data_IF_855243683480
#
_entry.id   IF_855243683480
#
_cell.length_a   1.000
_cell.length_b   1.000
_cell.length_c   1.000
_cell.angle_alpha   90.00
_cell.angle_beta   90.00
_cell.angle_gamma   90.00
#
_symmetry.space_group_name_H-M   'P 1'
#
loop_
_entity.id
_entity.type
_entity.pdbx_description
1 polymer ?
#
# COMPACT_ATOMS: atom_id res chain seq x y z
N UNK A 1 10.91 26.53 15.43
CA UNK A 1 10.78 26.23 16.85
C UNK A 1 8.86 26.97 16.72
N UNK A 2 8.40 25.76 17.68
CA UNK A 2 6.80 25.89 17.88
C UNK A 2 6.75 27.51 18.17
N UNK A 3 5.02 27.98 17.77
CA UNK A 3 4.38 28.96 17.96
C UNK A 3 3.49 28.66 19.14
N UNK A 4 3.11 29.83 19.83
CA UNK A 4 2.14 30.25 20.93
C UNK A 4 1.15 30.84 20.63
N UNK A 5 -0.17 29.54 20.94
CA UNK A 5 -1.85 30.37 20.42
C UNK A 5 -2.52 30.18 21.46
N UNK A 6 -2.56 31.41 21.63
CA UNK A 6 -4.33 31.31 22.84
C UNK A 6 -5.10 30.22 22.56
N UNK A 7 -5.73 29.97 23.70
CA UNK A 7 -6.97 29.18 23.76
C UNK A 7 -8.04 29.27 22.94
N UNK A 8 -8.44 30.61 22.51
CA UNK A 8 -9.58 31.75 22.12
C UNK A 8 -9.28 31.27 20.62
N UNK A 9 -7.39 31.06 20.70
CA UNK A 9 -7.23 31.27 19.17
C UNK A 9 -8.24 30.01 17.84
N UNK A 10 -8.40 30.49 16.91
CA UNK A 10 -9.01 29.69 15.81
C UNK A 10 -8.65 29.73 14.73
N UNK A 11 -6.89 30.03 14.36
CA UNK A 11 -6.34 30.37 13.47
C UNK A 11 -6.41 28.57 12.36
N UNK A 12 -6.59 29.09 11.25
CA UNK A 12 -6.10 28.55 10.27
C UNK A 12 -4.69 28.56 9.75
N UNK A 13 -3.86 27.25 9.79
CA UNK A 13 -2.57 27.02 9.89
C UNK A 13 -2.32 26.43 8.48
N UNK A 14 -3.44 25.70 7.64
CA UNK A 14 -2.96 25.19 6.53
C UNK A 14 -4.23 24.70 6.00
N UNK A 15 -4.75 24.37 4.46
CA UNK A 15 -5.86 24.45 3.57
C UNK A 15 -6.35 23.55 4.39
N UNK A 16 -5.93 22.44 5.18
CA UNK A 16 -6.92 21.29 5.93
C UNK A 16 -6.70 20.98 7.30
N UNK A 17 -5.99 21.74 7.89
CA UNK A 17 -5.64 22.16 9.47
C UNK A 17 -5.70 23.15 10.06
N UNK A 18 -6.69 23.26 11.17
CA UNK A 18 -6.74 24.64 12.18
C UNK A 18 -6.36 23.88 13.67
N UNK A 19 -5.67 25.32 13.98
CA UNK A 19 -4.82 25.08 15.70
C UNK A 19 -6.06 24.58 16.30
N UNK A 20 -7.49 24.72 16.58
CA UNK A 20 -8.27 24.14 17.74
C UNK A 20 -7.78 22.12 17.62
N UNK A 21 -7.72 21.78 16.52
CA UNK A 21 -7.35 20.59 16.45
C UNK A 21 -6.17 19.99 17.40
N UNK A 22 -5.33 20.75 17.16
CA UNK A 22 -4.10 20.57 18.16
C UNK A 22 -3.89 20.81 19.34
N UNK A 23 -5.10 21.47 20.30
CA UNK A 23 -5.53 21.68 21.65
C UNK A 23 -5.02 20.75 21.98
N UNK A 24 -5.32 21.02 23.71
CA UNK A 24 -4.83 19.82 25.00
C UNK A 24 -6.34 19.31 24.96
N UNK A 25 -5.98 18.14 25.06
CA UNK A 25 -7.39 17.66 25.67
C UNK A 25 -7.51 17.31 27.21
N UNK A 26 -6.99 18.42 27.79
CA UNK A 26 -7.08 17.70 29.37
C UNK A 26 -8.25 18.43 30.55
N UNK A 27 -9.23 19.12 29.54
CA UNK A 27 -10.28 19.61 29.70
C UNK A 27 -10.26 21.03 30.11
N UNK A 28 -8.92 21.90 30.51
CA UNK A 28 -8.31 23.04 31.15
C UNK A 28 -7.91 23.57 29.85
N UNK A 29 -8.20 25.22 29.77
CA UNK A 29 -8.16 26.55 29.25
C UNK A 29 -6.60 27.01 29.29
N UNK A 30 -6.00 26.88 28.48
CA UNK A 30 -4.57 27.02 28.25
C UNK A 30 -3.82 27.24 26.83
N UNK A 31 -2.58 27.71 26.50
CA UNK A 31 -2.07 27.93 25.29
C UNK A 31 -1.73 26.60 24.87
N UNK A 32 -1.62 26.62 23.12
CA UNK A 32 -1.65 25.37 22.72
C UNK A 32 0.06 25.47 21.82
N UNK A 33 1.02 24.93 21.76
CA UNK A 33 1.97 24.78 21.11
C UNK A 33 2.00 24.41 19.98
N UNK A 34 3.02 24.72 19.07
CA UNK A 34 2.38 24.30 17.62
C UNK A 34 3.79 24.63 16.56
N UNK A 35 4.30 23.62 16.25
CA UNK A 35 5.23 23.74 15.38
C UNK A 35 5.36 23.84 13.11
N UNK A 36 5.39 24.69 13.06
CA UNK A 36 5.13 24.72 11.36
C UNK A 36 5.06 23.83 10.43
N UNK A 37 6.56 23.45 10.93
CA UNK A 37 7.08 22.09 10.04
C UNK A 37 6.46 20.59 10.01
N UNK A 38 5.61 20.76 11.99
CA UNK A 38 4.40 19.74 11.18
C UNK A 38 3.27 20.21 10.68
N UNK A 39 2.79 20.63 10.65
CA UNK A 39 1.51 21.23 9.63
C UNK A 39 2.24 21.09 8.16
N UNK A 40 3.58 21.53 7.83
CA UNK A 40 3.73 21.44 6.68
C UNK A 40 3.96 19.83 6.49
N UNK A 41 4.57 19.28 7.00
CA UNK A 41 4.74 17.70 6.98
C UNK A 41 3.48 16.70 6.74
N UNK A 42 2.77 17.26 7.59
CA UNK A 42 1.13 16.84 7.65
C UNK A 42 0.29 17.10 6.20
N UNK A 43 0.30 18.29 5.60
CA UNK A 43 -0.16 18.82 4.20
C UNK A 43 0.68 17.96 3.04
N UNK A 44 1.68 17.78 3.49
CA UNK A 44 2.43 16.80 2.33
C UNK A 44 1.93 15.11 2.29
N UNK A 45 1.86 14.41 4.10
CA UNK A 45 1.48 13.53 3.89
C UNK A 45 0.25 13.36 3.70
N UNK A 46 -1.00 14.50 3.88
CA UNK A 46 -2.43 14.54 3.24
C UNK A 46 -2.71 14.11 1.87
N UNK A 47 -1.18 14.93 0.71
CA UNK A 47 -1.64 15.09 -0.18
C UNK A 47 -1.11 13.36 -1.29
N UNK A 48 0.15 13.09 -0.47
CA UNK A 48 1.14 12.17 -0.81
C UNK A 48 0.04 10.71 -0.60
N UNK A 49 -1.22 10.83 0.27
CA UNK A 49 -1.47 9.59 0.38
C UNK A 49 -3.14 9.46 -0.06
N UNK A 50 -3.44 11.02 -0.68
CA UNK A 50 -4.91 11.43 -1.41
C UNK A 50 -5.55 11.48 -0.47
N UNK A 51 -5.57 11.65 1.19
CA UNK A 51 -6.44 11.39 2.04
C UNK A 51 -7.50 12.64 1.73
N UNK A 52 -8.87 12.28 1.77
CA UNK A 52 -10.25 12.63 2.27
C UNK A 52 -10.48 13.45 3.44
N UNK A 53 -9.75 13.28 4.61
CA UNK A 53 -9.31 14.17 5.55
C UNK A 53 -8.57 13.16 6.51
N UNK A 54 -7.65 14.09 7.76
CA UNK A 54 -6.83 13.69 8.64
C UNK A 54 -7.38 13.77 9.53
N UNK A 55 -7.77 12.69 10.54
CA UNK A 55 -7.89 13.39 12.21
C UNK A 55 -6.93 13.47 13.39
N UNK A 56 -6.74 14.59 13.73
CA UNK A 56 -6.22 15.01 15.01
C UNK A 56 -6.86 14.69 15.87
N UNK A 57 -6.06 13.40 16.55
CA UNK A 57 -6.50 12.80 17.73
C UNK A 57 -6.24 13.01 18.93
N UNK A 58 -4.49 13.55 18.82
CA UNK A 58 -4.24 14.28 19.86
C UNK A 58 -2.65 14.96 19.28
N UNK A 59 -2.70 16.45 19.80
CA UNK A 59 -2.35 17.60 19.36
C UNK A 59 -0.94 17.88 20.82
N UNK A 60 -1.16 19.05 20.80
CA UNK A 60 -0.48 19.25 22.26
C UNK A 60 -0.85 19.07 23.18
N UNK A 61 -0.27 18.61 24.18
CA UNK A 61 -0.40 18.00 25.40
C UNK A 61 0.35 19.13 26.59
N UNK A 62 -0.63 19.34 27.80
CA UNK A 62 0.20 20.31 28.84
C UNK A 62 0.87 18.76 29.74
N UNK A 63 2.10 19.32 30.25
CA UNK A 63 3.22 18.48 31.32
C UNK A 63 2.19 17.49 31.80
N UNK A 64 1.48 17.92 32.74
CA UNK A 64 -0.07 17.45 33.27
C UNK A 64 -0.65 16.27 32.85
N UNK A 65 -1.27 16.53 31.68
CA UNK A 65 -1.84 15.52 30.63
C UNK A 65 -1.01 14.69 30.19
N UNK A 66 -0.05 14.82 29.31
CA UNK A 66 0.95 13.79 29.04
C UNK A 66 1.56 12.62 30.08
N UNK A 67 1.72 13.07 31.22
CA UNK A 67 2.06 11.87 32.55
C UNK A 67 0.80 11.25 32.18
N UNK A 68 -0.72 11.72 32.59
CA UNK A 68 -1.81 11.00 32.47
C UNK A 68 -2.45 10.03 31.81
N UNK A 69 -1.63 10.48 30.31
CA UNK A 69 -1.96 9.41 29.31
C UNK A 69 -0.64 8.44 29.37
N UNK A 70 0.35 8.57 29.90
CA UNK A 70 1.47 7.55 30.05
C UNK A 70 2.76 8.04 29.29
N UNK A 71 2.62 9.59 29.20
CA UNK A 71 3.65 10.21 28.43
C UNK A 71 4.84 10.78 29.73
N UNK A 72 6.05 11.05 29.40
CA UNK A 72 7.24 11.18 30.31
C UNK A 72 6.42 12.92 30.70
N UNK A 73 5.52 13.73 30.26
CA UNK A 73 5.59 14.77 30.63
C UNK A 73 6.73 15.78 30.05
N UNK A 74 7.45 15.45 29.20
CA UNK A 74 8.43 16.19 28.39
C UNK A 74 8.61 15.69 26.80
N UNK A 75 7.89 14.96 26.54
CA UNK A 75 8.05 14.45 25.41
C UNK A 75 7.30 15.46 23.99
N UNK A 76 7.59 14.97 22.55
CA UNK A 76 7.31 15.76 21.96
C UNK A 76 5.83 16.45 21.57
N UNK A 77 4.72 15.60 22.21
CA UNK A 77 3.73 16.41 22.77
C UNK A 77 3.21 17.60 23.11
N UNK A 78 4.25 17.55 24.44
CA UNK A 78 4.35 18.90 25.16
C UNK A 78 5.08 20.40 24.39
N UNK A 79 5.88 20.02 23.45
CA UNK A 79 6.40 20.48 22.71
C UNK A 79 5.63 21.42 21.48
N UNK A 80 4.86 21.08 21.37
CA UNK A 80 3.99 21.35 19.86
C UNK A 80 4.27 20.69 18.76
N UNK A 81 5.60 19.88 18.92
CA UNK A 81 5.85 19.14 17.81
C UNK A 81 5.29 17.87 17.31
N UNK A 82 4.58 17.06 17.83
CA UNK A 82 3.77 15.85 17.86
C UNK A 82 2.47 15.56 17.27
N UNK A 83 1.74 15.28 16.93
CA UNK A 83 0.47 14.67 16.57
C UNK A 83 0.28 13.35 16.51
N UNK A 84 -0.97 12.71 17.02
CA UNK A 84 -1.68 11.67 16.56
C UNK A 84 -2.75 11.69 15.66
N UNK A 85 -2.47 11.03 14.56
CA UNK A 85 -3.52 11.04 13.18
C UNK A 85 -3.74 9.81 13.09
N UNK A 86 -5.51 9.96 12.77
CA UNK A 86 -6.08 8.75 11.48
C UNK A 86 -6.08 9.70 10.37
N UNK A 87 -5.89 8.69 9.48
CA UNK A 87 -5.88 9.08 7.61
C UNK A 87 -7.04 8.34 7.00
N UNK A 88 -7.86 9.18 6.36
CA UNK A 88 -8.93 8.47 5.66
C UNK A 88 -8.80 8.80 3.98
N UNK A 89 -9.09 7.76 3.36
CA UNK A 89 -8.73 7.81 2.30
C UNK A 89 -10.34 8.33 1.27
N UNK A 90 -9.71 8.50 0.28
CA UNK A 90 -11.53 8.90 -0.65
C UNK A 90 -12.65 8.24 -0.62
N UNK A 91 -12.55 6.67 -0.32
CA UNK A 91 -13.48 5.83 0.10
C UNK A 91 -14.44 5.99 1.43
N UNK A 92 -13.56 6.60 2.25
CA UNK A 92 -13.92 7.08 4.11
C UNK A 92 -13.36 6.17 5.16
N UNK A 93 -12.60 5.22 4.63
CA UNK A 93 -12.05 4.28 5.12
C UNK A 93 -10.81 5.06 5.77
N UNK A 94 -10.36 4.46 7.28
CA UNK A 94 -9.46 4.44 7.66
C UNK A 94 -7.59 4.12 7.00
N UNK A 95 -7.03 4.68 6.26
CA UNK A 95 -5.36 4.26 5.82
C UNK A 95 -5.04 3.68 7.06
N UNK A 96 -4.40 2.51 6.88
CA UNK A 96 -3.93 2.13 7.53
C UNK A 96 -2.49 2.45 7.89
N UNK A 97 -2.34 2.37 9.52
CA UNK A 97 -1.01 3.28 9.90
C UNK A 97 0.28 2.35 9.72
N UNK A 98 0.39 1.11 8.89
CA UNK A 98 1.15 0.43 8.35
C UNK A 98 2.03 1.19 6.98
N UNK A 99 0.76 2.08 6.23
CA UNK A 99 1.45 2.74 4.99
C UNK A 99 1.17 4.30 5.23
N UNK A 100 0.54 4.64 6.32
CA UNK A 100 0.66 5.94 7.12
C UNK A 100 2.17 6.19 7.59
N UNK A 101 2.80 4.90 8.40
CA UNK A 101 4.34 5.34 8.80
C UNK A 101 5.44 5.04 7.43
N UNK A 102 4.77 4.58 6.67
CA UNK A 102 5.96 4.52 5.82
C UNK A 102 5.73 5.44 5.02
N UNK A 103 4.91 6.26 4.26
CA UNK A 103 4.45 7.22 4.36
C UNK A 103 5.20 8.69 4.25
N UNK A 104 4.96 8.56 5.82
CA UNK A 104 5.30 9.42 7.01
C UNK A 104 7.45 9.66 6.47
N UNK A 105 7.65 8.27 6.50
CA UNK A 105 9.03 8.11 6.70
C UNK A 105 9.54 9.00 5.56
N UNK A 106 9.28 8.95 3.77
CA UNK A 106 9.36 9.48 2.93
C UNK A 106 9.58 11.27 3.25
N UNK A 107 8.54 11.66 3.44
CA UNK A 107 7.83 12.18 4.03
C UNK A 107 9.08 13.45 4.62
N UNK A 108 9.80 12.36 5.64
CA UNK A 108 11.05 12.94 6.21
C UNK A 108 11.01 13.66 8.02
N UNK A 109 9.58 12.59 8.49
CA UNK A 109 9.24 12.67 10.29
C UNK A 109 10.28 11.74 10.60
N UNK A 110 10.99 12.15 11.64
CA UNK A 110 11.60 11.80 12.63
C UNK A 110 11.55 11.56 13.52
N UNK A 111 9.70 11.36 14.14
CA UNK A 111 9.65 10.30 14.98
C UNK A 111 7.87 9.73 14.30
N UNK A 112 7.94 8.52 14.28
CA UNK A 112 7.12 7.84 13.85
C UNK A 112 6.63 7.00 14.42
N UNK A 113 5.35 6.58 14.71
CA UNK A 113 4.93 5.11 15.71
C UNK A 113 3.60 4.87 15.34
N UNK A 114 3.48 3.69 15.25
CA UNK A 114 1.51 2.77 14.81
C UNK A 114 1.34 2.84 16.89
N UNK A 115 0.31 3.19 17.01
CA UNK A 115 0.12 3.55 18.35
C UNK A 115 -1.37 2.64 18.66
N UNK A 116 -1.94 1.91 17.66
CA UNK A 116 -2.75 0.98 17.87
C UNK A 116 -2.51 -0.24 17.09
N UNK A 117 -3.51 -1.39 17.62
CA UNK A 117 -3.27 -3.15 17.21
C UNK A 117 -4.52 -3.15 16.07
N UNK A 118 -5.26 -1.76 15.73
CA UNK A 118 -6.00 -1.83 14.49
C UNK A 118 -5.22 -1.58 13.46
N UNK A 119 -4.26 -1.04 13.80
CA UNK A 119 -3.09 0.07 12.84
C UNK A 119 -3.86 0.92 12.30
N UNK A 120 -4.83 2.08 13.11
CA UNK A 120 -5.34 3.04 12.32
C UNK A 120 -4.80 4.60 12.59
N UNK A 121 -4.19 3.77 14.04
CA UNK A 121 -3.09 5.45 14.18
C UNK A 121 -1.81 5.64 14.59
N UNK A 122 -1.71 6.76 13.91
CA UNK A 122 -0.04 7.12 13.76
C UNK A 122 0.88 8.03 14.82
N UNK A 123 1.36 8.03 15.11
CA UNK A 123 1.87 9.22 15.72
C UNK A 123 2.89 9.32 14.57
N UNK A 124 2.71 11.02 14.49
CA UNK A 124 4.36 11.57 13.97
C UNK A 124 4.97 12.80 14.57
N UNK A 125 6.01 12.86 14.63
CA UNK A 125 6.84 14.14 14.90
C UNK A 125 7.98 14.34 14.45
N UNK A 126 7.85 15.90 14.75
CA UNK A 126 9.49 16.53 13.96
C UNK A 126 10.17 17.19 15.10
N UNK A 127 11.13 16.22 15.74
CA UNK A 127 12.05 16.40 16.63
C UNK A 127 13.32 16.55 16.08
N UNK A 128 14.06 17.89 16.85
CA UNK A 128 15.14 17.78 16.58
C UNK A 128 16.06 17.24 16.11
N UNK A 129 16.72 16.19 17.30
CA UNK A 129 17.19 15.44 16.91
C UNK A 129 16.98 13.99 16.66
N UNK A 130 17.74 13.31 16.11
CA UNK A 130 18.06 11.60 16.25
C UNK A 130 16.59 11.27 15.48
N UNK A 131 16.14 9.80 15.20
CA UNK A 131 15.25 9.02 14.47
C UNK A 131 14.76 8.19 15.80
N UNK A 132 12.84 8.18 15.92
CA UNK A 132 12.60 7.47 16.27
C UNK A 132 11.24 6.86 15.65
N UNK A 133 11.40 5.55 15.51
CA UNK A 133 10.54 4.73 14.82
C UNK A 133 9.97 3.71 15.58
N UNK A 134 8.76 3.74 16.10
CA UNK A 134 8.50 2.55 16.79
C UNK A 134 6.81 1.71 16.94
N UNK A 135 6.92 0.69 17.42
CA UNK A 135 4.79 0.12 17.53
C UNK A 135 4.84 -0.28 18.64
N UNK A 136 3.78 1.12 19.10
CA UNK A 136 3.74 0.59 20.89
C UNK A 136 2.93 -0.87 20.84
N UNK A 137 2.31 -1.42 19.66
CA UNK A 137 1.32 -2.63 20.30
C UNK A 137 2.16 -3.81 20.00
N UNK A 138 3.18 -3.41 19.92
CA UNK A 138 4.53 -4.64 20.72
C UNK A 138 5.35 -4.19 21.28
N UNK A 139 4.97 -3.31 22.03
CA UNK A 139 5.75 -2.68 23.77
C UNK A 139 7.03 -2.32 23.03
N UNK A 140 7.59 -1.61 21.86
CA UNK A 140 8.57 -1.30 21.81
C UNK A 140 9.03 -0.01 21.48
N UNK A 141 9.59 0.62 22.13
CA UNK A 141 10.10 2.08 21.92
C UNK A 141 10.50 2.55 20.87
N UNK A 142 11.85 1.68 19.94
CA UNK A 142 12.21 1.57 18.15
C UNK A 142 11.81 0.36 18.38
N UNK A 143 11.49 0.03 17.23
CA UNK A 143 11.17 -1.40 16.77
C UNK A 143 11.96 -1.38 14.80
N UNK A 144 12.50 0.06 14.27
CA UNK A 144 12.97 -0.33 13.33
C UNK A 144 13.64 0.96 12.81
N UNK A 145 14.60 0.82 11.64
CA UNK A 145 15.09 2.45 11.31
C UNK A 145 14.46 2.14 9.90
N UNK A 146 13.61 1.63 9.36
CA UNK A 146 12.78 1.35 8.08
C UNK A 146 11.66 0.62 8.31
N UNK A 147 10.26 1.34 8.01
CA UNK A 147 9.02 1.14 8.42
C UNK A 147 8.73 0.16 6.93
N UNK A 148 9.25 0.02 5.67
CA UNK A 148 9.20 -0.67 4.60
C UNK A 148 9.62 -2.01 4.71
N UNK A 149 10.75 -2.29 5.53
CA UNK A 149 11.22 -3.22 6.17
C UNK A 149 9.95 -4.12 7.35
N UNK A 150 10.08 -3.36 7.81
CA UNK A 150 9.11 -3.65 9.32
C UNK A 150 7.51 -4.05 8.86
N UNK A 151 6.76 -3.09 8.08
CA UNK A 151 5.37 -3.60 8.04
C UNK A 151 5.31 -4.17 5.97
N UNK A 152 6.49 -3.97 5.44
CA UNK A 152 6.53 -4.74 4.05
C UNK A 152 6.64 -6.41 4.31
N UNK A 153 6.67 -7.04 5.38
CA UNK A 153 7.35 -7.85 5.64
C UNK A 153 8.80 -8.46 5.25
N UNK A 154 9.50 -9.70 5.16
CA UNK A 154 10.74 -9.60 5.19
C UNK A 154 10.46 -9.64 3.28
N UNK A 155 11.57 -9.06 2.68
CA UNK A 155 12.03 -9.33 0.92
C UNK A 155 11.28 -10.56 0.54
N UNK A 156 10.48 -10.00 -0.47
CA UNK A 156 9.73 -11.60 -0.75
C UNK A 156 10.78 -12.05 -1.54
N UNK A 157 11.43 -13.39 -2.24
CA UNK A 157 12.07 -13.83 -3.08
C UNK A 157 11.25 -13.74 -3.77
N UNK A 158 11.45 -13.70 -5.51
CA UNK A 158 10.85 -13.91 -6.58
C UNK A 158 11.56 -14.51 -7.78
N UNK A 159 10.82 -14.71 -8.99
CA UNK A 159 11.60 -14.76 -9.78
C UNK A 159 10.91 -14.46 -11.20
N UNK A 160 11.14 -14.37 -12.59
CA UNK A 160 10.17 -14.06 -13.33
C UNK A 160 10.12 -15.21 -14.62
N UNK A 161 9.68 -15.77 -14.75
CA UNK A 161 9.77 -16.41 -15.98
C UNK A 161 8.45 -16.70 -17.27
N UNK A 162 9.06 -17.17 -18.38
CA UNK A 162 8.33 -17.66 -19.80
C UNK A 162 8.45 -18.92 -20.13
N UNK A 163 8.17 -19.00 -21.38
CA UNK A 163 8.51 -20.11 -22.22
C UNK A 163 10.07 -21.24 -22.16
N UNK A 164 10.97 -19.59 -22.11
CA UNK A 164 12.36 -20.00 -22.56
C UNK A 164 12.76 -20.66 -20.89
N UNK A 165 12.57 -20.78 -19.94
CA UNK A 165 12.67 -21.71 -18.94
C UNK A 165 12.23 -22.90 -18.75
N UNK A 166 11.58 -23.28 -19.94
CA UNK A 166 11.08 -24.76 -20.16
C UNK A 166 10.13 -25.04 -18.83
N UNK A 167 10.15 -26.71 -18.85
CA UNK A 167 9.49 -26.96 -17.92
C UNK A 167 9.83 -26.70 -15.89
N UNK A 168 8.97 -26.01 -15.46
CA UNK A 168 9.27 -25.87 -14.04
C UNK A 168 8.56 -26.75 -12.84
N UNK A 169 9.42 -26.86 -12.52
CA UNK A 169 9.00 -28.40 -10.56
C UNK A 169 8.42 -27.26 -9.76
N UNK A 170 8.02 -26.60 -9.12
CA UNK A 170 7.11 -25.45 -8.86
C UNK A 170 7.35 -25.74 -7.36
N UNK A 171 7.44 -27.35 -6.86
CA UNK A 171 7.86 -27.37 -5.64
C UNK A 171 8.70 -27.75 -5.34
N UNK A 172 10.03 -27.77 -6.33
CA UNK A 172 11.24 -27.46 -5.65
C UNK A 172 11.45 -26.16 -6.18
N UNK A 173 10.87 -25.36 -6.77
CA UNK A 173 11.27 -23.62 -6.86
C UNK A 173 10.48 -23.93 -5.24
N UNK A 174 9.08 -24.21 -4.84
CA UNK A 174 8.95 -23.06 -3.18
C UNK A 174 9.74 -23.60 -2.37
N UNK A 175 10.43 -24.54 -2.52
CA UNK A 175 11.18 -25.53 -1.47
C UNK A 175 12.78 -24.72 -1.65
N UNK A 176 13.11 -23.83 -2.66
CA UNK A 176 14.37 -23.45 -2.42
C UNK A 176 13.96 -21.82 -2.46
N UNK A 177 12.49 -21.53 -1.80
CA UNK A 177 12.93 -20.43 -1.24
C UNK A 177 12.41 -19.27 -1.62
N UNK A 178 12.02 -19.48 -2.50
CA UNK A 178 10.84 -18.02 -3.80
C UNK A 178 9.44 -18.36 -3.54
N UNK A 179 8.83 -17.16 -3.18
CA UNK A 179 7.97 -16.17 -2.79
C UNK A 179 6.99 -16.22 -3.53
N UNK A 180 7.87 -15.50 -5.03
CA UNK A 180 6.51 -15.27 -6.04
C UNK A 180 7.28 -15.21 -6.99
N UNK A 181 6.19 -15.36 -8.14
CA UNK A 181 6.52 -15.40 -9.93
C UNK A 181 5.36 -14.69 -10.64
N UNK A 182 6.56 -13.41 -11.37
CA UNK A 182 6.02 -13.08 -12.12
C UNK A 182 5.99 -13.89 -13.38
N UNK A 183 4.83 -14.27 -14.31
CA UNK A 183 4.71 -15.29 -15.12
C UNK A 183 4.94 -14.58 -16.90
N UNK A 184 4.96 -14.73 -17.93
CA UNK A 184 5.22 -14.11 -19.03
C UNK A 184 3.65 -14.61 -19.34
N UNK A 185 2.64 -13.75 -19.57
CA UNK A 185 1.30 -14.32 -20.77
C UNK A 185 1.26 -14.21 -22.10
N UNK A 186 1.93 -13.50 -22.54
CA UNK A 186 2.40 -13.50 -23.92
C UNK A 186 2.86 -12.19 -24.72
N UNK A 187 3.30 -12.06 -25.84
CA UNK A 187 3.74 -10.61 -26.52
C UNK A 187 2.89 -10.35 -27.71
N UNK A 188 3.12 -8.88 -27.98
CA UNK A 188 2.70 -8.33 -29.16
C UNK A 188 0.73 -8.54 -29.39
N UNK A 189 0.13 -8.64 -30.20
CA UNK A 189 -1.13 -7.76 -30.78
C UNK A 189 -1.77 -9.19 -30.78
N UNK A 190 -1.68 -10.40 -30.58
CA UNK A 190 -2.26 -11.06 -31.47
C UNK A 190 -2.72 -12.46 -30.23
N UNK A 191 -3.59 -12.96 -30.02
CA UNK A 191 -4.25 -14.51 -29.21
C UNK A 191 -3.05 -15.61 -29.06
N UNK A 192 -2.58 -15.84 -30.98
CA UNK A 192 -1.89 -16.90 -30.76
C UNK A 192 -0.43 -16.58 -29.82
N UNK A 193 0.06 -14.95 -30.09
CA UNK A 193 1.11 -14.65 -29.36
C UNK A 193 1.37 -14.76 -27.43
N UNK A 194 0.24 -15.84 -27.30
CA UNK A 194 0.03 -16.15 -26.02
C UNK A 194 1.42 -17.10 -25.58
N UNK A 195 2.16 -16.62 -24.28
CA UNK A 195 3.43 -17.76 -24.19
C UNK A 195 2.57 -19.08 -23.51
N UNK A 196 3.79 -20.05 -24.08
CA UNK A 196 2.79 -21.16 -24.74
C UNK A 196 3.30 -22.20 -23.21
N UNK A 197 3.87 -21.59 -22.20
CA UNK A 197 3.99 -22.01 -21.12
C UNK A 197 3.36 -21.28 -19.99
N UNK A 198 2.63 -20.40 -20.31
CA UNK A 198 1.51 -19.09 -19.47
C UNK A 198 0.81 -20.06 -18.43
N UNK A 199 0.23 -20.93 -19.15
CA UNK A 199 -1.16 -21.56 -18.81
C UNK A 199 -0.59 -23.02 -17.47
N UNK A 200 0.61 -23.41 -17.91
CA UNK A 200 1.53 -24.35 -17.17
C UNK A 200 1.94 -24.08 -16.09
N UNK A 201 2.72 -22.62 -16.14
CA UNK A 201 3.33 -22.00 -14.84
C UNK A 201 2.42 -21.60 -13.93
N UNK A 202 0.84 -20.64 -14.67
CA UNK A 202 0.41 -20.45 -13.65
C UNK A 202 -0.44 -21.35 -12.70
N UNK A 203 -0.91 -22.88 -13.26
CA UNK A 203 -1.61 -23.94 -12.47
C UNK A 203 0.23 -24.43 -11.50
N UNK A 204 0.73 -24.64 -12.27
CA UNK A 204 1.87 -24.83 -11.66
C UNK A 204 2.28 -24.50 -10.15
N UNK A 205 2.31 -22.68 -10.46
CA UNK A 205 2.56 -22.11 -9.28
C UNK A 205 1.67 -21.71 -8.19
N UNK A 206 0.44 -21.58 -9.08
CA UNK A 206 -0.85 -21.63 -8.13
C UNK A 206 -1.11 -23.03 -6.79
N UNK A 207 -0.83 -24.08 -7.49
CA UNK A 207 -0.27 -25.51 -6.98
C UNK A 207 0.18 -25.80 -5.78
N UNK A 208 1.48 -25.04 -6.28
CA UNK A 208 2.74 -25.13 -4.81
C UNK A 208 2.16 -23.51 -4.21
N UNK A 209 1.29 -23.16 -3.98
CA UNK A 209 1.21 -21.91 -3.15
C UNK A 209 2.04 -20.85 -3.41
N UNK A 210 2.91 -20.40 -3.92
CA UNK A 210 3.48 -19.59 -4.69
C UNK A 210 2.40 -18.15 -5.29
N UNK A 211 2.54 -16.94 -4.80
CA UNK A 211 1.68 -15.85 -5.50
C UNK A 211 2.22 -15.73 -6.77
N UNK A 212 0.89 -15.20 -7.90
CA UNK A 212 1.52 -14.99 -8.73
C UNK A 212 1.31 -13.28 -9.54
N UNK A 213 2.17 -13.27 -10.43
CA UNK A 213 1.41 -11.83 -11.73
C UNK A 213 1.55 -12.67 -12.47
N UNK A 214 1.72 -11.77 -13.21
CA UNK A 214 1.45 -11.97 -15.19
C UNK A 214 2.38 -10.53 -15.98
N UNK A 215 3.28 -10.38 -16.83
CA UNK A 215 3.55 -9.37 -17.91
C UNK A 215 3.12 -9.63 -19.42
N UNK A 216 3.04 -8.76 -20.07
CA UNK A 216 3.20 -8.56 -21.14
C UNK A 216 4.22 -8.36 -22.28
N UNK A 217 5.20 -9.02 -22.85
CA UNK A 217 5.98 -7.41 -23.68
C UNK A 217 5.51 -7.50 -25.26
N UNK A 218 5.78 -5.91 -24.96
CA UNK A 218 5.14 -4.95 -26.25
C UNK A 218 6.26 -4.86 -27.42
N UNK A 219 5.24 -5.11 -28.23
CA UNK A 219 5.96 -4.43 -29.67
C UNK A 219 5.64 -3.39 -30.25
N UNK A 220 4.42 -3.07 -29.83
CA UNK A 220 3.58 -1.66 -30.00
C UNK A 220 4.70 -0.17 -30.17
N UNK A 221 3.86 0.75 -31.61
CA UNK A 221 5.00 1.61 -31.80
C UNK A 221 4.08 2.89 -31.87
N UNK A 222 2.98 2.87 -31.32
CA UNK A 222 1.93 3.55 -31.03
C UNK A 222 0.62 3.47 -30.04
N UNK A 223 -0.44 4.16 -29.88
CA UNK A 223 -0.92 3.73 -28.65
C UNK A 223 -2.13 2.77 -29.36
N UNK A 224 -2.66 2.79 -30.11
CA UNK A 224 -3.35 1.78 -30.96
C UNK A 224 -3.62 0.61 -30.62
N UNK A 225 -2.16 0.08 -30.96
CA UNK A 225 -0.91 -0.82 -31.15
C UNK A 225 -1.27 -1.41 -29.59
N UNK A 226 -0.19 -0.26 -28.65
CA UNK A 226 -0.74 -0.61 -27.05
C UNK A 226 -2.19 -1.33 -26.66
N UNK A 227 -2.96 -0.42 -27.24
CA UNK A 227 -4.34 -0.72 -26.61
C UNK A 227 -4.83 -1.98 -27.07
N UNK A 228 -4.43 -2.33 -28.49
CA UNK A 228 -4.60 -4.04 -29.21
C UNK A 228 -3.66 -4.84 -28.31
N UNK A 229 -2.58 -4.70 -27.95
CA UNK A 229 -2.05 -5.53 -27.05
C UNK A 229 -2.63 -5.69 -25.31
N UNK A 230 -2.87 -4.47 -24.85
CA UNK A 230 -3.53 -4.55 -23.71
C UNK A 230 -5.18 -5.45 -23.96
N UNK A 231 -6.07 -5.38 -24.75
CA UNK A 231 -6.97 -6.24 -25.15
C UNK A 231 -6.63 -7.80 -25.60
N UNK A 232 -5.73 -7.91 -26.15
CA UNK A 232 -5.33 -9.57 -26.33
C UNK A 232 -4.81 -10.16 -24.81
N UNK A 233 -4.00 -9.13 -23.86
CA UNK A 233 -3.41 -9.76 -22.47
C UNK A 233 -4.41 -9.50 -21.78
N UNK A 234 -5.71 -8.72 -22.04
CA UNK A 234 -6.84 -8.79 -20.89
C UNK A 234 -7.46 -10.06 -21.47
N UNK A 235 -7.93 -10.86 -22.28
CA UNK A 235 -8.30 -11.95 -22.78
C UNK A 235 -7.43 -13.28 -22.50
N UNK A 236 -5.95 -13.12 -21.90
CA UNK A 236 -5.01 -14.05 -21.83
C UNK A 236 -5.08 -14.36 -20.49
N UNK A 237 -5.51 -13.30 -19.43
CA UNK A 237 -5.07 -13.26 -17.77
C UNK A 237 -6.78 -13.38 -17.24
N UNK A 238 -7.85 -13.52 -18.18
CA UNK A 238 -9.40 -13.21 -17.64
C UNK A 238 -10.05 -15.02 -17.22
N UNK A 239 -10.30 -14.31 -16.09
CA UNK A 239 -11.02 -15.94 -15.16
C UNK A 239 -9.59 -16.13 -14.20
N UNK A 240 -8.90 -15.51 -14.53
CA UNK A 240 -7.22 -15.77 -13.68
C UNK A 240 -7.36 -14.95 -12.45
N UNK A 241 -6.83 -15.25 -11.32
CA UNK A 241 -6.50 -14.44 -10.04
C UNK A 241 -5.09 -14.43 -9.61
N UNK A 242 -4.67 -12.86 -9.44
CA UNK A 242 -3.07 -12.72 -9.38
C UNK A 242 -2.88 -12.18 -7.45
N UNK A 243 -1.92 -12.48 -7.60
CA UNK A 243 -1.49 -12.16 -5.75
C UNK A 243 -0.61 -10.78 -5.95
N UNK A 244 0.00 -10.70 -7.40
CA UNK A 244 1.09 -9.89 -7.77
C UNK A 244 0.28 -9.27 -8.49
N UNK A 245 1.00 -7.90 -9.22
CA UNK A 245 0.54 -7.39 -10.12
C UNK A 245 0.82 -7.32 -11.29
N UNK A 246 0.36 -6.71 -12.35
CA UNK A 246 0.11 -7.65 -13.64
C UNK A 246 1.33 -5.87 -14.14
N UNK A 247 2.15 -6.95 -15.38
CA UNK A 247 2.99 -5.76 -15.69
C UNK A 247 3.02 -5.13 -17.11
N UNK A 248 3.28 -4.12 -17.43
CA UNK A 248 3.73 -3.84 -18.99
C UNK A 248 5.30 -3.97 -19.28
N UNK A 249 5.79 -4.25 -20.34
CA UNK A 249 7.29 -4.76 -20.71
C UNK A 249 7.38 -4.04 -21.79
N UNK A 250 8.18 -2.89 -21.84
CA UNK A 250 8.05 -1.86 -23.31
C UNK A 250 9.56 -1.84 -23.11
N UNK A 251 10.80 -2.32 -23.67
CA UNK A 251 12.01 -2.48 -23.92
C UNK A 251 12.76 -2.79 -25.13
N UNK A 252 11.89 -2.68 -26.24
CA UNK A 252 12.27 -2.97 -27.50
C UNK A 252 13.45 -1.40 -27.85
N UNK A 253 14.71 -1.54 -28.58
CA UNK A 253 15.25 -0.34 -28.91
C UNK A 253 14.49 0.84 -29.93
N UNK A 254 13.77 0.21 -30.76
CA UNK A 254 13.16 1.02 -31.93
C UNK A 254 11.82 1.61 -31.42
N UNK A 255 11.65 0.90 -30.04
CA UNK A 255 10.53 2.38 -29.30
C UNK A 255 10.67 3.26 -29.35
N UNK A 256 12.03 3.11 -28.02
CA UNK A 256 12.94 4.06 -27.15
C UNK A 256 13.44 4.93 -28.39
N UNK A 257 13.71 4.91 -29.42
CA UNK A 257 13.95 5.61 -30.74
C UNK A 257 12.94 6.88 -30.82
N UNK A 258 12.08 6.77 -30.51
CA UNK A 258 10.69 7.77 -30.64
C UNK A 258 10.37 8.72 -29.93
N UNK A 259 11.48 8.38 -28.91
CA UNK A 259 11.30 9.38 -27.60
C UNK A 259 10.86 9.62 -26.59
N UNK A 260 11.04 10.10 -25.91
CA UNK A 260 9.89 9.92 -24.00
C UNK A 260 8.30 10.07 -24.31
N UNK A 261 8.26 11.36 -25.09
CA UNK A 261 6.54 12.12 -25.05
C UNK A 261 6.33 10.38 -25.84
N UNK A 262 6.81 9.92 -27.09
CA UNK A 262 5.77 8.65 -27.66
C UNK A 262 5.72 7.53 -27.23
N UNK A 263 7.26 7.21 -26.32
CA UNK A 263 7.00 6.03 -25.60
C UNK A 263 6.24 6.57 -24.18
N UNK A 264 6.14 7.07 -23.33
CA UNK A 264 4.98 7.54 -22.49
C UNK A 264 3.73 7.63 -23.19
N UNK A 265 3.40 8.14 -23.95
CA UNK A 265 1.78 7.89 -24.79
C UNK A 265 1.43 6.34 -25.25
N UNK A 266 2.22 5.54 -25.63
CA UNK A 266 1.74 3.81 -25.70
C UNK A 266 2.32 3.25 -24.20
N UNK A 267 3.09 3.34 -23.15
CA UNK A 267 2.75 2.67 -22.22
C UNK A 267 1.30 3.63 -21.26
N UNK A 268 1.16 4.61 -21.15
CA UNK A 268 0.14 5.18 -20.37
C UNK A 268 -1.49 4.61 -21.50
N UNK A 269 -1.10 4.39 -22.70
CA UNK A 269 -2.99 3.27 -23.60
C UNK A 269 -2.60 2.37 -23.09
N UNK A 270 -1.70 1.60 -23.15
CA UNK A 270 -1.67 -0.03 -22.29
C UNK A 270 -2.47 -0.11 -20.92
N UNK A 271 -1.36 0.41 -20.09
CA UNK A 271 -1.52 0.94 -18.78
C UNK A 271 -2.87 1.23 -18.29
N UNK A 272 -3.31 2.24 -19.00
CA UNK A 272 -5.05 2.62 -18.28
C UNK A 272 -5.52 1.48 -18.54
N UNK A 273 -5.53 0.68 -19.60
CA UNK A 273 -6.34 0.24 -20.32
C UNK A 273 -6.74 -1.32 -19.59
N UNK A 274 -5.52 -1.72 -18.88
CA UNK A 274 -5.74 -2.62 -17.94
C UNK A 274 -6.10 -2.13 -16.73
N UNK A 275 -5.94 -1.18 -16.11
CA UNK A 275 -5.80 -0.64 -14.74
C UNK A 275 -7.56 -0.69 -15.06
N UNK A 276 -8.13 -0.07 -15.73
CA UNK A 276 -9.94 -0.23 -16.16
C UNK A 276 -10.46 -0.89 -16.19
N UNK A 277 -9.83 -2.10 -16.37
CA UNK A 277 -10.35 -3.12 -16.18
C UNK A 277 -10.28 -4.18 -15.00
N UNK A 278 -9.82 -3.22 -13.81
CA UNK A 278 -9.84 -4.05 -12.44
C UNK A 278 -9.05 -4.75 -12.18
N UNK A 279 -7.69 -4.23 -12.72
CA UNK A 279 -5.93 -5.03 -12.47
C UNK A 279 -5.25 -3.79 -11.57
N UNK A 280 -4.52 -4.53 -10.98
CA UNK A 280 -3.21 -3.84 -10.17
C UNK A 280 -2.20 -3.79 -11.17
N UNK A 281 -2.22 -2.20 -11.75
CA UNK A 281 -1.16 -2.65 -13.16
C UNK A 281 0.41 -2.08 -12.75
N UNK A 282 1.79 -2.45 -13.08
CA UNK A 282 2.54 -2.11 -13.22
C UNK A 282 3.36 -1.77 -14.51
N UNK A 283 4.68 -1.27 -14.37
CA UNK A 283 5.43 -0.99 -15.36
C UNK A 283 6.88 -1.74 -15.34
N UNK A 284 7.15 -2.58 -15.87
CA UNK A 284 9.01 -2.97 -15.89
C UNK A 284 9.12 -2.23 -16.85
N UNK A 285 10.98 -1.96 -16.42
CA UNK A 285 12.09 -1.34 -17.18
C UNK A 285 12.98 -0.88 -16.42
N UNK A 286 14.27 -1.05 -17.18
CA UNK A 286 15.71 -0.94 -16.71
C UNK A 286 15.66 0.63 -16.17
N UNK A 287 17.14 0.81 -15.09
CA UNK A 287 17.28 1.82 -14.41
C UNK A 287 17.21 2.88 -15.71
N UNK A 288 17.76 2.53 -16.39
CA UNK A 288 18.22 3.91 -17.86
C UNK A 288 16.49 4.02 -18.89
N UNK A 289 16.09 3.44 -18.97
CA UNK A 289 14.56 3.56 -19.58
C UNK A 289 14.08 4.25 -18.57
N UNK A 290 13.54 3.99 -17.51
CA UNK A 290 12.59 4.63 -16.30
C UNK A 290 13.04 5.99 -15.87
N UNK A 291 14.52 6.10 -16.36
CA UNK A 291 15.01 7.70 -15.83
C UNK A 291 14.63 8.38 -17.54
N UNK A 292 15.17 7.98 -18.33
CA UNK A 292 15.30 8.73 -19.39
C UNK A 292 13.99 8.64 -20.77
N UNK A 293 13.37 7.41 -20.72
CA UNK A 293 12.30 7.78 -21.35
C UNK A 293 10.96 7.17 -20.72
N UNK A 294 10.70 7.46 -19.75
CA UNK A 294 8.98 7.35 -18.74
C UNK A 294 9.04 8.71 -18.12
N UNK A 295 7.58 9.13 -18.20
CA UNK A 295 7.18 9.92 -18.10
C UNK A 295 7.20 9.75 -16.36
N UNK A 296 7.22 11.45 -15.17
CA UNK A 296 6.92 10.97 -14.00
C UNK A 296 5.73 10.54 -13.16
N UNK A 297 4.32 11.17 -14.55
CA UNK A 297 3.22 10.80 -13.96
C UNK A 297 3.11 9.01 -13.85
N UNK A 298 3.48 8.49 -14.70
CA UNK A 298 3.44 7.02 -15.00
C UNK A 298 4.25 6.09 -13.74
N UNK A 299 5.19 6.60 -13.55
CA UNK A 299 6.21 6.44 -12.19
C UNK A 299 5.46 6.72 -11.41
N UNK A 300 4.80 7.96 -10.82
CA UNK A 300 4.29 8.38 -9.78
C UNK A 300 2.83 7.45 -9.67
N UNK A 301 2.05 7.11 -10.58
CA UNK A 301 0.69 6.66 -10.33
C UNK A 301 0.92 4.70 -10.55
N UNK A 302 1.76 4.11 -11.14
CA UNK A 302 1.81 3.11 -11.37
C UNK A 302 3.03 2.34 -10.65
N UNK A 303 3.19 1.11 -10.24
CA UNK A 303 4.42 0.27 -9.53
C UNK A 303 4.74 -0.13 -10.56
N UNK A 304 6.60 0.56 -9.96
CA UNK A 304 7.59 -0.36 -10.72
C UNK A 304 7.99 -1.05 -10.70
N UNK A 305 8.56 -2.05 -11.61
CA UNK A 305 9.41 -3.28 -11.86
C UNK A 305 10.56 -3.18 -12.11
N UNK A 306 11.26 -2.48 -11.11
CA UNK A 306 12.79 -2.37 -12.16
C UNK A 306 13.77 -3.01 -12.66
N UNK A 307 15.01 -3.47 -13.59
CA UNK A 307 15.39 -3.68 -13.95
C UNK A 307 16.63 -3.31 -14.21
N UNK A 308 17.86 -4.05 -12.80
CA UNK A 308 19.18 -3.50 -12.33
C UNK A 308 19.91 -4.66 -12.27
N UNK A 309 20.74 -5.29 -12.77
CA UNK A 309 21.50 -6.22 -12.60
C UNK A 309 22.88 -5.86 -11.98
N UNK A 310 22.80 -5.08 -10.71
CA UNK A 310 23.94 -5.02 -10.15
C UNK A 310 24.08 -5.39 -8.18
N UNK A 311 24.87 -5.17 -7.61
CA UNK A 311 24.72 -5.54 -6.37
C UNK A 311 24.32 -4.87 -5.39
N UNK A 312 23.66 -3.55 -6.11
CA UNK A 312 22.96 -2.37 -5.00
C UNK A 312 22.65 -1.04 -6.23
N UNK A 313 21.29 -1.46 -6.33
CA UNK A 313 20.81 -0.23 -7.31
C UNK A 313 20.94 1.07 -6.85
N UNK A 314 21.31 2.44 -7.85
CA UNK A 314 21.27 3.56 -7.99
C UNK A 314 20.20 4.39 -8.36
N UNK A 315 19.25 3.50 -8.99
CA UNK A 315 18.02 4.18 -9.08
C UNK A 315 17.26 5.04 -8.18
N UNK A 316 17.63 6.07 -7.82
CA UNK A 316 16.56 7.02 -7.46
C UNK A 316 15.03 7.17 -7.01
N UNK A 317 14.25 6.37 -8.13
CA UNK A 317 12.79 6.49 -8.26
C UNK A 317 12.75 5.57 -7.27
N UNK A 318 10.84 5.75 -6.93
CA UNK A 318 10.38 4.22 -6.49
C UNK A 318 9.83 2.65 -7.41
N UNK A 319 10.25 1.88 -6.62
CA UNK A 319 9.87 0.26 -6.75
C UNK A 319 8.54 -0.49 -6.26
N UNK A 320 8.10 -1.42 -6.38
CA UNK A 320 7.61 -2.23 -5.55
C UNK A 320 8.78 -3.44 -5.91
N UNK A 321 8.72 -3.90 -6.64
CA UNK A 321 9.94 -5.05 -7.44
C UNK A 321 11.34 -4.87 -7.84
N UNK A 322 12.29 -4.84 -7.86
CA UNK A 322 13.87 -5.34 -8.06
C UNK A 322 14.32 -6.32 -8.99
N UNK A 323 14.45 -6.28 -9.70
CA UNK A 323 15.07 -7.84 -10.90
C UNK A 323 16.73 -7.31 -10.84
N UNK A 324 17.23 -8.29 -9.95
CA UNK A 324 18.68 -7.76 -9.62
C UNK A 324 19.63 -8.66 -10.60
N UNK A 325 19.08 -10.07 -11.06
CA UNK A 325 20.08 -10.79 -11.89
C UNK A 325 19.18 -11.26 -12.66
N UNK A 326 19.88 -11.57 -14.08
CA UNK A 326 19.72 -12.49 -15.57
C UNK A 326 20.14 -13.54 -15.11
N UNK A 327 20.68 -14.43 -14.14
CA UNK A 327 21.76 -15.74 -14.21
C UNK A 327 21.53 -15.94 -12.85
N UNK A 328 20.35 -16.38 -12.42
CA UNK A 328 19.88 -16.50 -10.69
C UNK A 328 20.08 -18.53 -11.20
N UNK A 329 20.10 -19.66 -10.38
CA UNK A 329 19.79 -20.68 -10.17
C UNK A 329 19.08 -20.95 -9.07
N UNK A 330 17.82 -21.48 -9.28
CA UNK A 330 16.41 -21.93 -8.60
C UNK A 330 16.50 -23.37 -8.96
N UNK A 331 16.32 -24.12 -7.98
CA UNK A 331 16.10 -25.92 -7.80
C UNK A 331 15.00 -25.71 -8.76
N UNK A 332 14.63 -26.86 -9.58
CA UNK A 332 13.23 -26.92 -10.10
C UNK A 332 13.21 -26.49 -11.74
N UNK A 333 14.43 -25.39 -11.76
CA UNK A 333 14.46 -24.52 -13.39
C UNK A 333 15.74 -24.91 -14.03
N UNK A 334 15.74 -25.52 -14.80
CA UNK A 334 16.90 -25.62 -15.77
C UNK A 334 17.08 -24.38 -16.29
N UNK A 335 18.77 -24.46 -16.42
CA UNK A 335 19.46 -22.79 -16.64
C UNK A 335 19.87 -21.95 -15.95
N UNK A 336 19.12 -20.73 -16.65
CA UNK A 336 19.29 -19.41 -15.88
C UNK A 336 17.67 -18.70 -15.64
N UNK A 337 17.42 -18.12 -14.60
CA UNK A 337 16.34 -17.52 -14.27
C UNK A 337 16.47 -16.04 -13.47
N UNK A 338 15.51 -15.28 -13.81
CA UNK A 338 15.88 -14.17 -13.59
C UNK A 338 15.23 -13.84 -12.07
N UNK A 339 16.37 -12.97 -11.15
CA UNK A 339 16.02 -12.93 -9.61
C UNK A 339 15.28 -11.72 -9.18
N UNK A 340 14.01 -11.45 -8.32
CA UNK A 340 13.73 -10.43 -7.80
C UNK A 340 13.79 -10.64 -6.52
N UNK A 341 13.42 -9.25 -6.00
CA UNK A 341 13.32 -8.84 -4.88
C UNK A 341 11.86 -7.83 -4.42
N UNK A 342 10.79 -8.48 -3.94
CA UNK A 342 9.86 -7.44 -3.72
C UNK A 342 9.12 -6.84 -2.67
N UNK A 343 9.31 -5.31 -2.56
CA UNK A 343 9.44 -4.65 -1.20
C UNK A 343 7.72 -4.10 -1.02
N UNK A 344 6.90 -4.82 -1.39
CA UNK A 344 5.72 -4.34 -0.50
C UNK A 344 4.95 -6.01 -0.73
N UNK A 345 4.09 -5.85 0.42
CA UNK A 345 2.97 -6.54 0.32
C UNK A 345 1.97 -6.48 -0.68
N UNK A 346 2.12 -6.78 -1.91
CA UNK A 346 1.16 -6.80 -2.97
C UNK A 346 0.06 -7.98 -2.55
N UNK A 347 -0.11 -8.99 -2.30
CA UNK A 347 -1.08 -9.93 -1.86
C UNK A 347 -2.23 -8.97 -1.12
N UNK A 348 -1.55 -8.41 -0.35
CA UNK A 348 -2.62 -7.90 0.94
C UNK A 348 -3.48 -6.71 0.08
N UNK A 349 -2.31 -5.93 -0.41
CA UNK A 349 -2.69 -4.85 -1.05
C UNK A 349 -4.17 -5.38 -1.99
N UNK A 350 -3.80 -6.01 -2.91
CA UNK A 350 -4.35 -6.59 -4.21
C UNK A 350 -5.90 -6.67 -3.97
N UNK A 351 -5.80 -8.23 -3.06
CA UNK A 351 -6.94 -8.64 -2.40
C UNK A 351 -7.74 -7.68 -1.77
N UNK A 352 -7.11 -6.62 -0.77
CA UNK A 352 -7.81 -5.78 -0.18
C UNK A 352 -8.77 -4.43 -1.03
N UNK A 353 -8.10 -4.55 -2.24
CA UNK A 353 -9.04 -3.68 -3.48
C UNK A 353 -9.84 -4.55 -3.87
N UNK A 354 -9.81 -5.86 -3.94
CA UNK A 354 -10.88 -6.61 -4.83
C UNK A 354 -10.07 -6.89 -6.58
N UNK A 355 -8.85 -6.03 -6.41
CA UNK A 355 -8.26 -6.45 -7.86
C UNK A 355 -7.87 -7.71 -8.50
N UNK A 356 -7.39 -7.90 -9.17
CA UNK A 356 -6.54 -8.60 -10.56
C UNK A 356 -7.63 -10.11 -10.19
N UNK A 357 -8.68 -10.38 -10.43
CA UNK A 357 -9.80 -10.93 -10.31
C UNK A 357 -10.43 -11.73 -9.21
N UNK A 358 -9.94 -10.99 -7.89
CA UNK A 358 -10.34 -11.27 -6.39
C UNK A 358 -11.95 -10.83 -6.21
N UNK A 359 -12.59 -10.06 -6.94
CA UNK A 359 -13.47 -9.36 -6.50
C UNK A 359 -13.31 -8.77 -5.43
N UNK A 360 -14.54 -7.62 -4.98
CA UNK A 360 -14.58 -7.00 -4.08
C UNK A 360 -15.12 -7.76 -2.88
N UNK A 361 -14.23 -7.89 -1.97
CA UNK A 361 -14.40 -8.69 -0.22
C UNK A 361 -16.06 -8.03 0.04
N UNK A 362 -16.86 -8.47 -0.08
CA UNK A 362 -18.48 -8.47 0.47
C UNK A 362 -17.44 -8.13 1.85
N UNK A 363 -18.22 -6.82 2.27
CA UNK A 363 -17.78 -6.49 3.53
C UNK A 363 -17.97 -7.31 4.68
N UNK A 364 -17.66 -7.95 5.32
CA UNK A 364 -17.79 -9.07 6.61
C UNK A 364 -19.12 -8.48 7.13
N UNK A 365 -20.04 -8.94 7.37
CA UNK A 365 -21.59 -8.17 8.02
C UNK A 365 -21.07 -7.63 9.01
N UNK A 366 -20.83 -6.42 9.35
CA UNK A 366 -20.51 -6.14 11.28
C UNK A 366 -21.69 -6.79 11.41
N UNK A 367 -21.04 -7.34 12.83
CA UNK A 367 -22.37 -8.27 13.76
C UNK A 367 -22.96 -6.99 13.81
N UNK A 368 -24.14 -7.52 13.32
CA UNK A 368 -25.18 -6.09 14.01
C UNK A 368 -25.31 -5.45 15.04
N UNK A 369 -24.97 -4.64 15.64
CA UNK A 369 -25.01 -4.25 17.18
C UNK A 369 -25.83 -4.94 17.59
N UNK A 370 -25.67 -5.74 18.69
CA UNK A 370 -27.19 -5.86 19.71
C UNK A 370 -27.96 -5.18 19.75
N UNK A 371 -29.38 -5.27 18.75
CA UNK A 371 -30.49 -5.11 19.06
C UNK A 371 -30.39 -5.06 20.07
N UNK A 372 -30.81 -3.42 21.34
CA UNK A 372 -31.46 -3.68 22.62
C UNK A 372 -32.12 -4.86 23.04
N UNK A 373 -32.52 -5.94 23.70
CA UNK A 373 -32.95 -6.96 23.56
C UNK A 373 -34.29 -6.11 24.33
N UNK A 374 -35.41 -6.01 23.79
CA UNK A 374 -36.49 -5.00 23.26
C UNK A 374 -37.61 -5.82 24.39
N UNK A 375 -37.35 -7.31 24.23
CA UNK A 375 -38.33 -8.02 24.87
C UNK A 375 -38.43 -8.00 26.11
N UNK A 376 -39.19 -7.23 27.30
CA UNK A 376 -39.77 -7.41 28.43
C UNK A 376 -40.51 -8.48 28.72
N UNK A 377 -40.25 -9.81 29.88
CA UNK A 377 -41.37 -10.57 30.21
C UNK A 377 -42.08 -10.06 31.32
N UNK A 378 -43.00 -9.73 30.79
CA UNK A 378 -44.77 -9.74 31.86
C UNK A 378 -44.45 -10.79 32.53
N UNK A 379 -44.92 -10.61 34.06
CA UNK A 379 -45.55 -11.53 34.71
C UNK A 379 -47.09 -10.79 35.21
N UNK A 380 -48.48 -11.29 34.81
CA UNK A 380 -49.43 -10.46 35.28
C UNK A 380 -49.98 -11.92 36.41
N UNK A 381 -50.91 -11.04 37.24
CA UNK A 381 -51.59 -12.08 38.36
C UNK A 381 -52.93 -11.60 38.60
N UNK A 382 -53.88 -12.72 38.02
CA UNK A 382 -55.44 -12.03 37.72
C UNK A 382 -55.97 -13.01 38.60
N UNK A 383 -56.53 -13.32 39.78
CA UNK A 383 -56.98 -13.89 41.17
C UNK A 383 -55.66 -14.39 41.53
N UNK A 384 -56.06 -15.99 41.30
CA UNK A 384 -55.15 -16.81 41.89
C UNK A 384 -54.71 -17.60 40.71
N UNK A 385 -54.35 -17.06 39.53
CA UNK A 385 -53.86 -17.65 38.55
C UNK A 385 -52.55 -16.29 37.69
N UNK A 386 -51.21 -16.83 37.41
CA UNK A 386 -50.70 -16.55 37.12
C UNK A 386 -49.95 -16.36 35.81
N UNK A 387 -50.11 -15.49 35.13
CA UNK A 387 -49.92 -15.50 33.34
C UNK A 387 -48.51 -15.14 33.20
N UNK A 388 -47.84 -15.45 32.18
CA UNK A 388 -46.41 -15.27 31.86
C UNK A 388 -46.43 -14.87 30.38
N UNK A 389 -45.87 -13.54 30.13
CA UNK A 389 -46.40 -13.30 28.51
C UNK A 389 -44.55 -12.71 28.46
N UNK A 390 -44.43 -12.32 26.74
CA UNK A 390 -43.23 -11.50 26.22
C UNK A 390 -43.65 -10.12 25.35
N UNK A 391 -43.13 -9.24 25.62
CA UNK A 391 -43.97 -8.15 25.38
C UNK A 391 -42.75 -7.49 24.31
N UNK A 392 -43.34 -7.38 22.92
CA UNK A 392 -42.39 -6.16 22.34
C UNK A 392 -42.65 -5.11 22.04
N UNK A 393 -41.89 -4.06 22.37
CA UNK A 393 -42.43 -2.61 21.63
C UNK A 393 -42.50 -2.88 19.87
N UNK A 394 -43.81 -2.23 20.12
CA UNK A 394 -44.28 -1.75 18.39
C UNK A 394 -43.30 -0.85 17.60
#
# INVERSE_FOLDING_TARGET
>A
MSKTYEYSDNTQLSPHFNISEFRCKCGKEHETLNNPELIEKLEKLFTALKCSKIIVTSGYRCAAHDKNVGGSGTGQHTLGNAADICCYGQDGQPISSKVVCCKAQDIGFRGIANITAAYIYTHVDVREKGKWYGDEVHGNSTVTDDFYKYFGGEDMKGIDVSVHNGNIDWNKVKADGIEFAILRAGFGRLEKQRDEKFEQNYAGAKAAGIPVGAYWYSYAMDEDEARLEADVFLKVIKGKQFEMPVYFDLEEKKQFDLGKEKVSAIMRAFLERVESAGYFTGLYGSASSLTTHTADDIKTHYTIWLAHWVDKTNYSGAYGIWQYSEKGKVDGINGNVDLDICYKDFPTIIKGKGLNGWGKAEPTPTPAPDKPDTTVTATIKIGNDTYKGTLVKA
#
